data_IF_615005397673
#
_entry.id   IF_615005397673
#
_cell.length_a   1.000
_cell.length_b   1.000
_cell.length_c   1.000
_cell.angle_alpha   90.00
_cell.angle_beta   90.00
_cell.angle_gamma   90.00
#
_symmetry.space_group_name_H-M   'P 1'
#
loop_
_entity.id
_entity.type
_entity.pdbx_description
1 polymer ?
#
# COMPACT_ATOMS: atom_id res chain seq x y z
N UNK A 1 6.33 -2.85 1.50
CA UNK A 1 5.06 -2.31 1.53
C UNK A 1 4.29 -2.31 2.80
N UNK A 2 3.11 -1.05 3.04
CA UNK A 2 2.81 -1.44 4.30
C UNK A 2 1.16 -1.85 4.15
N UNK A 3 1.08 -2.50 4.96
CA UNK A 3 -0.37 -2.76 5.50
C UNK A 3 -0.62 -1.91 6.70
N UNK A 4 -1.66 -1.04 6.70
CA UNK A 4 -1.82 0.13 7.76
C UNK A 4 -3.49 -0.11 8.25
N UNK A 5 -3.75 -0.84 9.09
CA UNK A 5 -4.93 -0.48 9.65
C UNK A 5 -5.25 0.65 10.47
N UNK A 6 -6.42 0.97 10.21
CA UNK A 6 -7.26 2.05 11.19
C UNK A 6 -7.16 1.18 12.89
N UNK A 7 -7.47 2.12 13.53
CA UNK A 7 -7.74 2.32 14.57
C UNK A 7 -8.41 0.49 15.03
N UNK A 8 -9.81 0.93 14.74
CA UNK A 8 -10.60 0.17 14.65
C UNK A 8 -10.57 -2.07 14.05
N UNK A 9 -9.26 -1.58 13.43
CA UNK A 9 -9.07 -2.78 12.49
C UNK A 9 -9.97 -3.36 11.60
N UNK A 10 -10.87 -2.66 10.93
CA UNK A 10 -11.95 -2.71 9.84
C UNK A 10 -11.39 -2.50 8.69
N UNK A 11 -10.24 -1.29 8.74
CA UNK A 11 -9.91 -0.92 7.13
C UNK A 11 -8.48 -1.11 7.02
N UNK A 12 -7.97 -0.69 6.03
CA UNK A 12 -6.36 -0.37 6.18
C UNK A 12 -6.31 0.63 4.92
N UNK A 13 -5.13 1.65 4.90
CA UNK A 13 -4.75 2.45 4.11
C UNK A 13 -4.02 2.36 2.71
N UNK A 14 -4.88 2.81 1.33
CA UNK A 14 -4.21 2.52 0.33
C UNK A 14 -4.58 3.53 -0.67
N UNK A 15 -3.70 3.43 -2.00
CA UNK A 15 -4.01 4.69 -2.60
C UNK A 15 -4.94 4.39 -3.99
N UNK A 16 -5.27 5.32 -4.16
CA UNK A 16 -5.93 5.29 -5.31
C UNK A 16 -5.99 5.78 -6.65
N UNK A 17 -5.44 4.49 -7.45
CA UNK A 17 -4.83 4.46 -8.63
C UNK A 17 -5.38 4.97 -9.95
N UNK A 18 -5.04 5.56 -11.33
CA UNK A 18 -5.16 5.71 -12.02
C UNK A 18 -6.29 4.42 -13.19
N UNK A 19 -6.98 4.54 -13.78
CA UNK A 19 -7.90 3.42 -14.85
C UNK A 19 -6.40 2.76 -15.21
N UNK A 20 -6.70 1.62 -15.56
CA UNK A 20 -5.21 0.94 -16.94
C UNK A 20 -6.43 0.33 -17.50
N UNK A 21 -5.81 -0.56 -18.80
CA UNK A 21 -6.53 -1.14 -19.47
C UNK A 21 -7.15 -2.50 -19.03
N UNK A 22 -5.97 -2.95 -17.61
CA UNK A 22 -6.39 -4.35 -17.23
C UNK A 22 -7.83 -3.97 -15.64
N UNK A 23 -7.71 -3.04 -15.40
CA UNK A 23 -8.22 -2.03 -14.46
C UNK A 23 -9.15 -0.73 -15.20
N UNK A 24 -9.95 -0.71 -15.73
CA UNK A 24 -10.90 -0.03 -16.31
C UNK A 24 -11.23 1.27 -15.23
N UNK A 25 -11.28 0.55 -13.88
CA UNK A 25 -11.92 2.13 -12.91
C UNK A 25 -10.65 2.06 -11.66
N UNK A 26 -9.70 1.59 -12.14
CA UNK A 26 -8.72 2.35 -10.97
C UNK A 26 -8.16 1.08 -10.29
N UNK A 27 -7.35 1.33 -9.43
CA UNK A 27 -6.87 -0.06 -8.74
C UNK A 27 -6.36 0.78 -7.47
N UNK A 28 -6.31 -0.07 -6.28
CA UNK A 28 -5.79 0.24 -4.92
C UNK A 28 -4.21 -0.48 -4.67
N UNK A 29 -3.58 0.18 -4.24
CA UNK A 29 -2.24 -0.05 -3.83
C UNK A 29 -1.45 -0.14 -2.76
N UNK A 30 -1.07 -1.16 -1.60
CA UNK A 30 -0.45 -0.67 -0.50
C UNK A 30 0.34 0.75 -0.49
N UNK A 31 0.44 1.07 0.66
CA UNK A 31 1.33 2.45 0.96
C UNK A 31 2.81 1.62 0.73
N UNK A 32 4.22 2.41 0.13
CA UNK A 32 5.35 2.26 0.02
C UNK A 32 5.90 2.52 -1.41
N UNK A 33 7.04 2.20 -1.59
CA UNK A 33 7.90 2.63 -3.04
C UNK A 33 8.69 1.49 -3.10
N UNK A 34 10.15 1.19 -3.58
CA UNK A 34 11.19 0.58 -4.18
C UNK A 34 11.73 0.55 -3.11
N UNK A 35 12.54 -0.29 -2.90
CA UNK A 35 14.49 -0.39 -1.76
C UNK A 35 15.24 0.21 -2.88
N UNK A 36 16.11 1.37 -2.22
CA UNK A 36 17.22 1.13 -3.18
C UNK A 36 18.42 0.59 -2.81
N UNK A 37 19.48 0.84 -3.50
CA UNK A 37 20.37 0.00 -3.60
C UNK A 37 21.23 0.33 -1.91
N UNK A 38 21.80 -0.49 -1.29
CA UNK A 38 22.34 -0.36 -0.09
C UNK A 38 21.41 -0.39 1.50
N UNK A 39 19.94 0.17 0.69
CA UNK A 39 18.80 0.40 1.81
C UNK A 39 18.60 -0.89 2.43
N UNK A 40 17.83 -1.03 3.87
CA UNK A 40 17.72 -2.46 3.89
C UNK A 40 15.59 -2.26 3.50
N UNK A 41 15.35 -3.00 3.50
CA UNK A 41 13.61 -3.18 2.99
C UNK A 41 13.07 -2.40 4.71
N UNK A 42 13.46 -2.99 5.45
CA UNK A 42 12.37 -2.12 6.93
C UNK A 42 12.92 -0.28 6.29
N UNK A 43 14.24 -0.19 6.57
CA UNK A 43 14.25 1.26 6.46
C UNK A 43 13.84 1.94 4.93
N UNK A 44 13.49 1.23 3.53
CA UNK A 44 12.99 1.53 2.69
C UNK A 44 11.00 1.97 3.16
N UNK A 45 10.88 0.83 4.00
CA UNK A 45 9.19 1.39 4.21
C UNK A 45 8.92 2.71 4.62
N UNK A 46 9.61 2.36 5.82
CA UNK A 46 10.11 3.86 6.40
C UNK A 46 10.23 5.33 6.09
N UNK A 47 10.94 5.35 5.04
CA UNK A 47 11.54 6.30 4.53
C UNK A 47 10.52 6.89 2.94
N UNK A 48 9.66 5.58 2.67
CA UNK A 48 8.72 5.70 1.74
C UNK A 48 7.53 6.44 2.42
N UNK A 49 7.15 5.57 3.79
CA UNK A 49 5.93 6.55 4.07
C UNK A 49 6.38 7.75 4.49
N UNK A 50 7.26 8.42 5.24
CA UNK A 50 7.86 9.80 5.04
C UNK A 50 7.77 10.62 3.88
N UNK A 51 8.38 9.70 3.36
CA UNK A 51 8.30 10.81 2.10
C UNK A 51 6.99 11.12 1.41
N UNK A 52 6.27 10.24 1.24
CA UNK A 52 4.89 9.54 0.61
C UNK A 52 3.97 10.34 1.48
N UNK A 53 3.96 10.35 2.79
CA UNK A 53 2.69 10.62 3.64
C UNK A 53 2.69 12.20 5.14
N UNK A 54 4.30 11.98 4.61
CA UNK A 54 4.84 12.97 5.97
C UNK A 54 4.89 11.87 7.61
N UNK A 55 4.58 11.34 7.61
CA UNK A 55 3.89 10.08 8.31
C UNK A 55 5.00 9.20 9.58
N UNK A 56 5.40 8.88 10.06
CA UNK A 56 5.86 7.67 10.81
C UNK A 56 5.31 6.76 11.46
N UNK A 57 5.64 5.47 11.20
CA UNK A 57 5.03 4.45 11.84
C UNK A 57 5.66 3.65 13.05
N UNK A 58 4.41 3.33 13.61
CA UNK A 58 4.73 2.66 14.88
C UNK A 58 4.41 0.91 14.52
N UNK A 59 4.77 0.19 15.64
CA UNK A 59 4.88 -1.12 15.94
C UNK A 59 4.77 -1.61 14.58
N UNK A 60 5.93 -1.32 13.52
CA UNK A 60 6.06 -1.99 12.47
C UNK A 60 6.31 -3.08 12.34
N UNK A 61 5.78 -4.60 12.05
CA UNK A 61 6.27 -5.75 12.17
C UNK A 61 6.48 -6.54 10.39
N UNK A 62 7.30 -7.33 10.05
CA UNK A 62 7.55 -7.87 9.15
C UNK A 62 6.61 -8.71 9.45
N UNK A 63 5.99 -8.90 7.69
CA UNK A 63 5.32 -10.00 7.66
C UNK A 63 5.75 -11.33 6.88
N UNK A 64 6.32 -10.62 5.53
CA UNK A 64 7.07 -11.73 4.99
C UNK A 64 6.87 -10.95 3.68
N UNK A 65 7.47 -11.84 2.72
CA UNK A 65 7.69 -11.50 1.29
C UNK A 65 6.29 -12.07 -0.06
N UNK A 66 5.93 -11.08 -0.94
CA UNK A 66 5.13 -11.98 -1.86
C UNK A 66 6.14 -11.66 -3.52
N UNK A 67 6.26 -12.49 -4.51
CA UNK A 67 6.38 -12.19 -5.73
C UNK A 67 5.10 -11.77 -6.26
N UNK A 68 5.52 -10.36 -7.13
CA UNK A 68 4.23 -9.75 -7.38
C UNK A 68 4.42 -9.86 -9.27
N UNK A 69 3.90 -10.81 -9.96
CA UNK A 69 3.72 -10.65 -11.55
C UNK A 69 2.18 -10.13 -11.80
N UNK A 70 2.37 -8.84 -12.69
CA UNK A 70 1.12 -7.99 -12.91
C UNK A 70 1.12 -7.56 -14.55
N UNK A 71 0.45 -7.12 -15.03
CA UNK A 71 0.29 -6.78 -16.62
C UNK A 71 -0.12 -4.93 -15.45
N UNK A 72 0.30 -3.90 -16.96
CA UNK A 72 -0.01 -2.72 -16.40
C UNK A 72 -0.03 -2.22 -17.87
N UNK A 73 -1.32 -1.54 -18.41
CA UNK A 73 -1.33 -1.73 -19.82
C UNK A 73 -0.27 -2.07 -21.15
N UNK A 74 -0.73 -3.42 -21.06
CA UNK A 74 -0.08 -4.74 -21.68
C UNK A 74 1.37 -4.83 -21.49
N UNK A 75 2.08 -4.34 -20.23
CA UNK A 75 3.92 -4.65 -20.10
C UNK A 75 3.26 -5.27 -18.85
N UNK A 76 4.34 -6.66 -18.82
CA UNK A 76 4.72 -7.30 -17.94
C UNK A 76 5.10 -6.53 -16.81
N UNK A 77 4.43 -6.51 -15.57
CA UNK A 77 5.35 -6.07 -14.29
C UNK A 77 5.90 -7.68 -13.35
N UNK A 78 7.09 -7.39 -12.23
CA UNK A 78 7.70 -8.57 -11.89
C UNK A 78 8.11 -7.80 -10.76
N UNK A 79 8.22 -8.37 -9.77
CA UNK A 79 8.61 -7.40 -8.37
C UNK A 79 8.37 -8.27 -7.26
N UNK A 80 9.38 -8.12 -6.16
CA UNK A 80 9.36 -8.74 -5.09
C UNK A 80 9.24 -7.98 -4.31
N UNK A 81 8.28 -7.87 -3.21
CA UNK A 81 7.12 -7.34 -2.58
C UNK A 81 7.67 -7.18 -0.84
N UNK A 82 8.22 -6.39 -0.19
CA UNK A 82 8.56 -7.27 1.47
C UNK A 82 7.13 -6.60 2.28
N UNK A 83 6.49 -7.23 2.84
CA UNK A 83 4.75 -6.91 3.43
C UNK A 83 5.68 -6.80 4.85
N UNK A 84 4.75 -5.44 5.54
CA UNK A 84 5.21 -5.26 6.53
C UNK A 84 3.71 -4.69 7.21
N UNK A 85 3.57 -4.64 8.39
CA UNK A 85 2.16 -4.02 9.04
C UNK A 85 2.40 -3.20 10.50
N UNK A 86 1.66 -1.86 10.49
CA UNK A 86 2.04 -1.00 11.49
C UNK A 86 1.46 0.55 11.11
N UNK A 87 1.16 0.77 12.65
CA UNK A 87 0.28 1.83 12.45
C UNK A 87 0.59 3.22 12.24
N UNK A 88 0.15 4.29 11.23
CA UNK A 88 0.22 5.66 10.74
C UNK A 88 0.47 6.43 11.73
N UNK A 89 1.27 7.39 12.14
CA UNK A 89 1.31 8.42 13.00
C UNK A 89 1.75 9.84 12.21
N UNK A 90 0.90 10.80 11.84
CA UNK A 90 -0.37 11.26 12.27
C UNK A 90 -1.38 9.71 11.32
N UNK A 91 -2.34 9.16 12.07
CA UNK A 91 -3.13 8.32 11.10
C UNK A 91 -4.12 9.38 9.88
N UNK A 92 -4.50 8.97 8.91
CA UNK A 92 -5.29 9.20 8.10
C UNK A 92 -6.89 9.42 8.94
N UNK A 93 -7.29 10.85 8.37
CA UNK A 93 -8.43 11.42 8.85
C UNK A 93 -9.62 10.25 8.23
N UNK A 94 -10.67 10.23 9.11
CA UNK A 94 -11.48 8.95 8.20
C UNK A 94 -11.90 9.10 6.73
N UNK A 95 -12.14 10.47 6.58
CA UNK A 95 -11.85 10.66 4.57
C UNK A 95 -11.18 10.51 4.21
N UNK A 96 -9.94 10.08 4.67
CA UNK A 96 -8.45 9.67 3.76
C UNK A 96 -7.81 10.96 4.45
N UNK A 97 -6.84 10.75 3.23
CA UNK A 97 -5.14 11.52 2.98
C UNK A 97 -4.95 11.68 1.58
N UNK A 98 -3.82 12.35 1.23
CA UNK A 98 -2.69 12.56 0.56
C UNK A 98 -1.68 12.12 0.27
N UNK A 99 -1.71 11.23 -0.98
CA UNK A 99 0.10 10.85 -1.15
C UNK A 99 1.03 11.39 -2.37
N UNK A 100 2.16 12.29 -1.91
CA UNK A 100 2.76 12.77 -2.75
C UNK A 100 3.75 11.95 -3.72
N UNK A 101 3.71 11.52 -4.84
CA UNK A 101 4.58 10.56 -5.80
C UNK A 101 6.02 11.22 -6.02
N UNK A 102 7.24 10.96 -6.17
CA UNK A 102 8.67 11.19 -6.78
C UNK A 102 8.34 11.94 -7.79
N UNK A 103 7.49 12.03 -8.63
CA UNK A 103 7.48 13.22 -9.25
C UNK A 103 6.09 14.42 -9.35
N UNK A 104 6.02 14.78 -7.88
CA UNK A 104 5.31 15.50 -7.39
C UNK A 104 3.86 15.58 -7.75
N UNK A 105 3.39 14.23 -8.44
CA UNK A 105 1.57 13.71 -8.18
C UNK A 105 1.10 13.78 -7.23
N UNK A 106 0.31 14.03 -6.72
CA UNK A 106 -0.83 13.86 -5.41
C UNK A 106 -1.59 12.51 -6.05
N UNK A 107 -2.28 11.78 -5.12
CA UNK A 107 -2.67 10.43 -4.79
C UNK A 107 -3.62 10.46 -3.84
N UNK A 108 -5.01 10.34 -4.23
CA UNK A 108 -5.52 9.82 -3.30
C UNK A 108 -5.42 8.78 -2.56
N UNK A 109 -5.35 8.82 -1.04
CA UNK A 109 -5.53 7.75 0.06
C UNK A 109 -6.70 7.63 0.66
N UNK A 110 -7.06 6.41 0.97
CA UNK A 110 -8.62 6.34 1.36
C UNK A 110 -8.19 4.89 2.27
N UNK A 111 -9.18 4.69 3.26
CA UNK A 111 -9.42 2.98 3.57
C UNK A 111 -10.40 2.53 3.06
N UNK A 112 -9.63 1.33 2.77
CA UNK A 112 -10.14 0.00 1.87
C UNK A 112 -10.50 -0.76 3.43
N UNK A 113 -12.15 -1.47 3.19
CA UNK A 113 -12.64 -2.24 3.92
C UNK A 113 -11.18 -3.81 3.79
N UNK A 114 -10.91 -4.48 4.81
CA UNK A 114 -10.32 -5.78 5.06
C UNK A 114 -11.38 -6.37 4.08
N UNK A 115 -12.50 -6.19 4.09
CA UNK A 115 -13.00 -7.58 2.89
C UNK A 115 -12.97 -6.86 1.52
N UNK A 116 -12.50 -7.50 0.63
CA UNK A 116 -12.24 -7.14 -0.44
C UNK A 116 -13.62 -7.27 -1.06
N UNK A 117 -14.27 -7.92 -0.83
CA UNK A 117 -15.73 -7.64 -1.76
C UNK A 117 -16.32 -6.17 -1.59
N UNK A 118 -16.46 -5.68 -0.37
CA UNK A 118 -16.74 -4.45 -0.13
C UNK A 118 -15.94 -3.22 -0.64
N UNK A 119 -14.62 -3.41 -1.19
CA UNK A 119 -13.50 -2.36 -1.68
C UNK A 119 -14.13 -1.69 -2.64
N UNK A 120 -14.45 -2.89 -3.84
CA UNK A 120 -15.30 -2.29 -5.33
C UNK A 120 -14.13 -2.01 -6.23
N UNK A 121 -12.70 -2.24 -5.48
CA UNK A 121 -11.47 -1.91 -6.77
C UNK A 121 -10.65 -3.10 -6.60
N UNK A 122 -10.17 -3.88 -7.07
CA UNK A 122 -9.07 -4.41 -6.32
C UNK A 122 -7.77 -4.03 -6.46
N UNK A 123 -6.85 -4.72 -5.33
CA UNK A 123 -6.02 -3.92 -4.47
C UNK A 123 -4.26 -5.12 -5.38
N UNK A 124 -3.52 -4.26 -4.99
CA UNK A 124 -2.38 -4.53 -5.71
C UNK A 124 -1.22 -4.14 -4.43
N UNK A 125 -0.01 -5.41 -4.36
CA UNK A 125 -0.32 -6.67 -5.44
C UNK A 125 -1.20 -7.58 -4.84
N UNK A 126 -1.58 -7.93 -5.64
CA UNK A 126 -2.80 -8.78 -5.75
C UNK A 126 -2.80 -10.02 -4.65
N UNK A 127 -1.57 -10.61 -4.21
CA UNK A 127 -1.27 -11.77 -3.50
C UNK A 127 -0.90 -11.06 -2.46
N UNK A 128 -1.06 -9.96 -2.17
CA UNK A 128 -1.16 -9.49 -0.87
C UNK A 128 -2.61 -9.97 -0.01
N UNK A 129 -3.32 -10.16 -0.59
CA UNK A 129 -4.93 -10.24 0.17
C UNK A 129 -5.11 -11.20 1.16
N UNK A 130 -3.99 -12.66 0.67
CA UNK A 130 -3.49 -13.27 2.10
C UNK A 130 -3.23 -13.10 2.82
N UNK A 131 -2.32 -12.16 2.86
CA UNK A 131 -1.58 -11.62 4.30
C UNK A 131 -2.99 -10.65 5.27
N UNK A 132 -3.33 -10.14 4.65
CA UNK A 132 -4.78 -9.37 5.25
C UNK A 132 -5.28 -10.09 6.31
N UNK A 133 -5.55 -11.03 6.33
CA UNK A 133 -6.50 -12.06 6.69
C UNK A 133 -5.27 -12.07 8.71
N UNK A 134 -3.82 -12.01 8.10
CA UNK A 134 -2.87 -12.39 9.62
C UNK A 134 -2.71 -11.20 9.91
N UNK A 135 -3.13 -9.85 9.43
CA UNK A 135 -2.78 -8.56 10.62
C UNK A 135 -3.96 -8.60 11.17
N UNK A 136 -3.26 -8.28 13.01
CA UNK A 136 -3.75 -8.31 14.16
C UNK A 136 -4.63 -7.18 14.17
#
# INVERSE_FOLDING_TARGET
MLIAPNAAGTAHAVSVNQPTIEDPDGYHRLIGGSVELGETHRDAVLREVGEELGATVNRLTYLGVVENIFRMNGRLGHEIVFLYTGRLDPEPAPDGAALIETDGSVVPVVWRPFDDAEAGLPLYPANAASWLRQTP
#
